data_IF_025256623078
#
_entry.id   IF_025256623078
#
_cell.length_a   1.000
_cell.length_b   1.000
_cell.length_c   1.000
_cell.angle_alpha   90.00
_cell.angle_beta   90.00
_cell.angle_gamma   90.00
#
_symmetry.space_group_name_H-M   'P 1'
#
loop_
_entity.id
_entity.type
_entity.pdbx_description
1 polymer ?
#
# COMPACT_ATOMS: atom_id res chain seq x y z
N UNK A 1 -24.61 -5.27 7.83
CA UNK A 1 -24.54 -5.87 6.83
C UNK A 1 -25.28 -5.79 5.70
N UNK A 2 -26.88 -5.30 5.82
CA UNK A 2 -27.50 -4.55 4.73
C UNK A 2 -26.75 -3.48 3.55
N UNK A 3 -25.73 -2.83 4.91
CA UNK A 3 -25.25 -1.40 4.62
C UNK A 3 -23.95 -1.40 3.93
N UNK A 4 -23.17 -2.55 3.76
CA UNK A 4 -21.74 -2.61 3.25
C UNK A 4 -22.25 -3.26 1.74
N UNK A 5 -23.03 -4.00 1.08
CA UNK A 5 -23.73 -4.47 -0.34
C UNK A 5 -24.60 -3.34 -1.01
N UNK A 6 -24.83 -2.39 -0.21
CA UNK A 6 -25.41 -1.22 -0.53
C UNK A 6 -24.25 0.24 -0.74
N UNK A 7 -23.39 -0.19 0.31
CA UNK A 7 -22.37 0.96 -0.15
C UNK A 7 -21.86 1.19 -1.43
N UNK A 8 -21.75 2.25 -2.12
CA UNK A 8 -21.02 2.25 -3.41
C UNK A 8 -20.16 3.27 -3.60
N UNK A 9 -18.69 3.56 -3.89
CA UNK A 9 -17.50 4.01 -3.75
C UNK A 9 -18.16 5.58 -4.26
N UNK A 10 -18.18 6.81 -3.70
CA UNK A 10 -18.31 7.90 -4.69
C UNK A 10 -17.30 8.23 -5.08
N UNK A 11 -17.68 8.83 -6.40
CA UNK A 11 -16.78 9.49 -7.51
C UNK A 11 -15.40 10.25 -6.97
N UNK A 12 -16.04 11.25 -5.99
CA UNK A 12 -15.21 12.41 -5.45
C UNK A 12 -14.40 11.05 -4.27
N UNK A 13 -14.53 10.58 -3.61
CA UNK A 13 -13.64 9.55 -2.58
C UNK A 13 -12.86 8.81 -3.51
N UNK A 14 -13.37 8.11 -4.74
CA UNK A 14 -12.11 7.49 -5.59
C UNK A 14 -11.50 8.60 -5.97
N UNK A 15 -11.13 9.53 -6.32
CA UNK A 15 -10.48 10.78 -7.05
C UNK A 15 -9.13 10.95 -6.01
N UNK A 16 -10.05 11.42 -4.65
CA UNK A 16 -8.95 11.42 -3.40
C UNK A 16 -8.12 10.30 -2.87
N UNK A 17 -8.75 9.12 -3.22
CA UNK A 17 -8.13 7.93 -2.75
C UNK A 17 -6.71 7.78 -3.96
N UNK A 18 -7.41 7.80 -5.70
CA UNK A 18 -6.16 7.91 -6.43
C UNK A 18 -5.16 9.41 -6.12
N UNK A 19 -5.24 10.39 -5.86
CA UNK A 19 -4.55 11.46 -5.46
C UNK A 19 -3.51 11.30 -4.45
N UNK A 20 -3.98 11.15 -3.27
CA UNK A 20 -3.06 10.38 -2.08
C UNK A 20 -2.16 9.07 -2.49
N UNK A 21 -2.68 8.18 -3.35
CA UNK A 21 -1.87 7.18 -3.72
C UNK A 21 -0.94 7.70 -4.60
N UNK A 22 -0.88 8.25 -5.28
CA UNK A 22 0.20 9.21 -6.04
C UNK A 22 1.28 9.74 -5.14
N UNK A 23 0.80 10.31 -4.56
CA UNK A 23 1.81 11.12 -2.97
C UNK A 23 3.05 9.84 -2.49
N UNK A 24 3.16 8.88 -2.84
CA UNK A 24 4.16 7.51 -2.68
C UNK A 24 4.90 7.78 -3.77
N UNK A 25 4.69 7.78 -4.63
CA UNK A 25 5.64 8.77 -5.73
C UNK A 25 6.93 8.65 -5.82
N UNK A 26 7.90 8.24 -6.20
CA UNK A 26 9.07 8.80 -6.03
C UNK A 26 10.00 8.64 -4.68
N UNK A 27 10.75 8.68 -4.39
CA UNK A 27 11.74 8.83 -3.10
C UNK A 27 11.41 9.12 -1.90
N UNK A 28 10.90 8.32 -1.22
CA UNK A 28 10.74 9.00 -0.13
C UNK A 28 11.05 8.08 1.29
N UNK A 29 10.64 8.41 3.26
CA UNK A 29 11.31 8.17 3.46
C UNK A 29 10.19 7.04 4.51
N UNK A 30 10.48 5.60 4.43
CA UNK A 30 9.23 5.17 5.00
C UNK A 30 9.21 4.10 6.31
N UNK A 31 10.12 5.13 6.85
CA UNK A 31 9.91 4.61 8.43
C UNK A 31 8.98 4.24 9.28
N UNK A 32 8.00 5.13 8.98
CA UNK A 32 6.65 5.08 9.79
C UNK A 32 5.99 3.57 9.13
N UNK A 33 6.27 3.50 7.85
CA UNK A 33 5.89 1.94 7.21
C UNK A 33 6.30 0.82 7.40
N UNK A 34 7.19 0.73 8.47
CA UNK A 34 7.52 -0.32 9.25
C UNK A 34 7.66 -0.28 10.61
N UNK A 35 8.58 -1.42 11.32
CA UNK A 35 8.57 -1.41 12.86
C UNK A 35 9.93 -1.35 12.64
N UNK A 36 10.43 -0.22 13.98
CA UNK A 36 11.57 -0.18 14.49
C UNK A 36 12.80 0.51 13.92
N UNK A 37 12.59 1.24 12.86
CA UNK A 37 13.04 2.03 12.07
C UNK A 37 12.95 3.69 12.49
N UNK A 38 14.08 3.92 12.67
CA UNK A 38 14.31 5.68 12.68
C UNK A 38 14.33 6.09 11.19
N UNK A 39 13.78 7.63 11.40
CA UNK A 39 13.35 8.26 10.27
C UNK A 39 14.39 8.57 9.34
N UNK A 40 15.94 9.13 10.00
CA UNK A 40 16.93 9.87 9.91
C UNK A 40 17.90 8.84 9.18
N UNK A 41 17.34 7.25 9.35
CA UNK A 41 18.19 6.04 8.58
C UNK A 41 18.18 6.05 7.14
N UNK A 42 19.59 5.55 6.61
CA UNK A 42 19.37 5.84 5.20
C UNK A 42 18.30 4.45 4.24
N UNK A 43 18.50 3.36 5.46
CA UNK A 43 17.61 2.04 5.07
C UNK A 43 15.81 2.21 5.41
N UNK A 44 15.84 3.74 5.70
CA UNK A 44 13.78 4.22 5.40
C UNK A 44 14.00 4.32 4.35
N UNK A 45 14.61 5.04 3.51
CA UNK A 45 14.50 5.42 2.05
C UNK A 45 13.98 4.22 0.54
N UNK A 46 12.68 4.49 0.28
CA UNK A 46 12.19 3.39 -0.73
C UNK A 46 11.91 3.94 -1.82
N UNK A 47 11.62 3.55 -3.48
CA UNK A 47 11.56 4.42 -4.60
C UNK A 47 10.55 3.21 -5.32
N UNK A 48 9.29 4.29 -4.84
CA UNK A 48 8.02 3.77 -5.53
C UNK A 48 7.68 4.76 -6.85
N UNK A 49 7.65 3.44 -8.17
CA UNK A 49 7.55 3.66 -9.45
C UNK A 49 5.96 4.47 -9.65
N UNK A 50 4.92 3.46 -9.08
CA UNK A 50 4.08 4.03 -9.28
C UNK A 50 2.22 3.43 -8.51
N UNK A 51 1.62 3.89 -8.20
CA UNK A 51 0.52 3.42 -7.03
C UNK A 51 -0.68 3.70 -7.44
N UNK A 52 -1.47 3.02 -8.05
CA UNK A 52 -2.71 3.27 -8.82
C UNK A 52 -3.87 2.58 -8.37
N UNK A 53 -5.08 2.51 -8.77
CA UNK A 53 -6.40 3.03 -8.12
C UNK A 53 -7.47 2.33 -9.49
N UNK A 54 -7.86 0.88 -9.68
CA UNK A 54 -8.40 0.81 -10.94
C UNK A 54 -10.15 1.42 -10.72
N UNK A 55 -10.99 1.26 -11.47
CA UNK A 55 -12.09 1.74 -11.35
C UNK A 55 -13.39 1.05 -10.29
N UNK A 56 -14.04 1.23 -9.86
CA UNK A 56 -14.57 0.03 -8.86
C UNK A 56 -15.63 -0.68 -9.74
N UNK A 57 -15.73 -2.16 -9.41
CA UNK A 57 -15.77 -3.90 -9.94
C UNK A 57 -16.92 -4.09 -9.24
N UNK A 58 -17.78 -4.67 -9.64
CA UNK A 58 -18.53 -5.90 -8.72
C UNK A 58 -18.11 -7.16 -9.18
N UNK A 59 -17.50 -8.14 -7.88
CA UNK A 59 -17.81 -9.96 -7.84
C UNK A 59 -18.77 -10.00 -6.81
N UNK A 60 -19.65 -10.97 -6.91
CA UNK A 60 -20.17 -11.77 -6.64
C UNK A 60 -20.88 -10.77 -5.02
N UNK A 61 -21.60 -9.51 -5.66
CA UNK A 61 -22.28 -8.83 -5.02
C UNK A 61 -21.60 -7.64 -4.53
N UNK A 62 -20.36 -7.88 -4.44
CA UNK A 62 -19.26 -7.15 -3.51
C UNK A 62 -18.62 -6.01 -4.78
N UNK A 63 -18.86 -4.79 -4.36
CA UNK A 63 -17.67 -3.29 -4.92
C UNK A 63 -16.58 -4.02 -4.65
N UNK A 64 -15.80 -3.86 -5.74
CA UNK A 64 -14.07 -3.52 -5.46
C UNK A 64 -13.77 -3.04 -6.36
N UNK A 65 -12.14 -2.58 -5.86
CA UNK A 65 -11.37 -1.97 -6.39
C UNK A 65 -10.01 -2.55 -6.45
N UNK A 66 -9.39 -2.71 -7.84
CA UNK A 66 -7.48 -3.34 -7.61
C UNK A 66 -6.62 -1.75 -6.97
N UNK A 67 -6.16 -2.09 -6.00
CA UNK A 67 -4.57 -0.86 -6.16
C UNK A 67 -3.38 -2.45 -6.48
N UNK A 68 -2.78 -1.15 -7.14
CA UNK A 68 -1.59 -1.70 -7.87
C UNK A 68 -0.22 -1.00 -7.39
N UNK A 69 0.42 -1.27 -6.65
CA UNK A 69 1.59 -0.47 -6.64
C UNK A 69 2.99 -1.29 -7.37
N UNK A 70 4.11 -0.39 -7.47
CA UNK A 70 5.27 -0.96 -8.73
C UNK A 70 6.18 0.27 -7.60
N UNK A 71 7.61 -0.63 -7.30
CA UNK A 71 8.47 -0.37 -6.19
C UNK A 71 9.82 -1.41 -6.36
N UNK A 72 10.63 -0.14 -6.35
CA UNK A 72 11.93 -1.24 -6.36
C UNK A 72 12.01 -2.39 -5.29
N UNK A 73 11.65 -1.81 -4.33
CA UNK A 73 12.08 -2.75 -2.75
C UNK A 73 10.90 -2.17 -2.20
N UNK A 74 10.24 -3.10 -1.33
CA UNK A 74 9.57 -3.07 -0.11
C UNK A 74 10.43 -3.05 1.62
N UNK A 75 9.62 -2.51 2.60
CA UNK A 75 9.76 -2.72 3.44
C UNK A 75 8.98 -3.90 4.51
N UNK A 76 9.24 -4.37 5.49
CA UNK A 76 8.33 -4.98 6.30
C UNK A 76 6.66 -4.97 6.54
N UNK A 77 5.78 -5.04 6.02
CA UNK A 77 4.28 -4.51 6.39
C UNK A 77 4.40 -2.55 5.55
N UNK A 78 4.99 -2.59 4.15
CA UNK A 78 4.78 -1.42 4.06
C UNK A 78 3.86 -0.94 3.19
N UNK A 79 3.55 -1.67 2.49
CA UNK A 79 2.13 -1.67 1.61
C UNK A 79 1.50 -1.42 2.48
N UNK A 80 1.12 -2.48 3.03
CA UNK A 80 -0.22 -2.61 4.07
C UNK A 80 -0.06 -1.35 4.85
N UNK A 81 0.94 -0.41 5.51
CA UNK A 81 0.59 0.35 6.07
C UNK A 81 0.83 1.76 5.31
N UNK A 82 1.18 2.07 3.78
CA UNK A 82 0.45 2.65 2.96
C UNK A 82 -0.95 2.50 2.51
N UNK A 83 -1.44 1.37 2.49
CA UNK A 83 -2.92 1.15 2.31
C UNK A 83 -3.77 1.85 3.38
N UNK A 84 -3.19 1.57 4.35
CA UNK A 84 -3.61 1.45 5.95
C UNK A 84 -3.95 3.39 6.29
N UNK A 85 -2.59 3.86 5.59
CA UNK A 85 -2.92 5.39 5.76
C UNK A 85 -3.50 6.20 4.89
N UNK A 86 -3.96 5.83 3.90
CA UNK A 86 -4.85 6.33 2.88
C UNK A 86 -5.99 5.82 3.33
N UNK A 87 -6.39 4.56 3.71
CA UNK A 87 -7.49 4.71 4.49
C UNK A 87 -8.05 5.38 5.92
N UNK A 88 -6.96 5.82 6.86
CA UNK A 88 -7.22 6.93 7.59
C UNK A 88 -7.73 8.15 7.08
N UNK A 89 -6.69 8.81 5.79
CA UNK A 89 -6.83 9.78 5.27
C UNK A 89 -7.96 10.49 4.61
N UNK A 90 -8.63 9.57 4.25
CA UNK A 90 -10.17 9.40 3.59
C UNK A 90 -11.22 9.24 4.73
N UNK A 91 -11.30 8.58 5.53
CA UNK A 91 -12.26 8.16 6.68
C UNK A 91 -12.35 9.17 7.36
N UNK A 92 -11.77 9.96 7.55
CA UNK A 92 -12.05 10.68 9.07
C UNK A 92 -11.36 12.27 8.54
N UNK A 93 -11.32 13.09 9.44
CA UNK A 93 -11.23 14.50 8.83
C UNK A 93 -10.34 15.26 9.61
N UNK A 94 -8.99 14.44 9.00
CA UNK A 94 -7.81 14.70 9.05
C UNK A 94 -7.01 15.85 8.68
N UNK A 95 -5.85 16.08 9.30
CA UNK A 95 -5.23 17.59 9.15
C UNK A 95 -4.76 17.58 7.69
N UNK A 96 -4.78 18.11 6.77
CA UNK A 96 -4.02 18.39 5.27
C UNK A 96 -2.79 18.68 5.88
N UNK A 97 -1.89 17.31 5.25
CA UNK A 97 -0.31 16.70 5.23
C UNK A 97 -0.42 15.96 5.78
N UNK A 98 -1.36 15.11 6.08
CA UNK A 98 -0.94 13.93 7.11
C UNK A 98 0.23 12.94 5.84
N UNK A 99 -0.41 12.51 5.30
CA UNK A 99 0.98 11.82 4.10
C UNK A 99 2.20 12.52 4.26
N UNK A 100 2.50 14.04 4.25
CA UNK A 100 3.51 14.43 3.88
C UNK A 100 4.22 14.39 5.22
N UNK A 101 3.57 14.38 6.33
CA UNK A 101 4.25 14.11 7.40
C UNK A 101 4.59 13.04 8.02
N UNK A 102 4.01 11.86 7.43
CA UNK A 102 4.62 10.78 7.59
C UNK A 102 5.66 10.29 6.76
N UNK A 103 6.14 11.30 6.07
CA UNK A 103 7.65 11.24 5.15
C UNK A 103 8.51 11.77 6.03
N UNK A 104 8.53 12.17 7.24
CA UNK A 104 9.16 13.78 7.77
C UNK A 104 9.74 12.91 8.84
N UNK A 105 11.21 12.92 8.84
CA UNK A 105 12.58 11.88 9.57
C UNK A 105 12.09 11.66 11.39
N UNK A 106 11.92 13.07 11.84
CA UNK A 106 11.53 13.82 13.22
C UNK A 106 9.82 13.12 13.38
N UNK A 107 8.89 12.65 12.67
CA UNK A 107 7.40 12.22 13.16
C UNK A 107 7.37 11.02 13.29
N UNK A 108 6.75 10.35 14.32
CA UNK A 108 6.21 9.22 14.53
C UNK A 108 4.98 8.67 14.50
N UNK A 109 4.46 7.86 13.48
CA UNK A 109 2.50 7.54 13.23
C UNK A 109 3.14 6.03 13.61
N UNK A 110 1.71 5.59 14.77
CA UNK A 110 1.42 4.64 14.77
C UNK A 110 0.17 4.30 13.38
N UNK A 111 0.75 3.51 12.56
CA UNK A 111 -0.33 3.32 11.19
C UNK A 111 0.01 1.70 11.31
N UNK A 112 -1.87 1.42 11.39
CA UNK A 112 -2.78 0.59 11.32
C UNK A 112 -2.19 -0.80 10.02
N UNK A 113 -1.60 -1.56 9.73
CA UNK A 113 -1.70 -2.32 8.65
C UNK A 113 -2.89 -2.97 8.31
N UNK A 114 -3.20 -2.37 6.90
CA UNK A 114 -4.50 -3.01 6.65
C UNK A 114 -4.38 -4.66 6.35
N UNK A 115 -5.51 -5.43 6.10
CA UNK A 115 -5.21 -6.81 6.39
C UNK A 115 -4.39 -7.65 5.21
N UNK A 116 -3.76 -8.81 5.52
CA UNK A 116 -3.05 -9.16 4.71
C UNK A 116 -3.88 -10.42 3.25
N UNK A 117 -5.62 -10.13 3.85
CA UNK A 117 -6.10 -11.42 2.75
C UNK A 117 -6.16 -11.02 1.39
N UNK A 118 -5.87 -9.45 1.39
CA UNK A 118 -6.03 -8.84 -0.22
C UNK A 118 -4.78 -8.44 -1.25
N UNK A 119 -3.42 -9.07 -0.52
CA UNK A 119 -2.28 -8.75 -0.94
C UNK A 119 -1.58 -10.14 -1.67
N UNK A 120 -1.46 -9.56 -3.01
CA UNK A 120 -0.55 -10.55 -3.85
C UNK A 120 0.46 -10.06 -4.62
N UNK A 121 1.32 -10.36 -4.85
CA UNK A 121 2.42 -10.84 -5.61
C UNK A 121 2.30 -10.89 -6.92
N UNK A 122 2.28 -9.50 -8.07
CA UNK A 122 2.10 -9.78 -9.01
C UNK A 122 2.93 -10.40 -10.00
N UNK A 123 3.90 -9.60 -10.31
CA UNK A 123 5.20 -9.79 -10.88
C UNK A 123 6.71 -9.07 -10.18
N UNK A 124 7.92 -10.22 -10.87
CA UNK A 124 9.21 -9.62 -10.29
C UNK A 124 9.74 -8.94 -11.57
N UNK A 125 10.26 -7.81 -11.61
CA UNK A 125 11.00 -6.99 -12.95
C UNK A 125 12.49 -7.65 -12.88
N UNK A 126 13.12 -8.00 -13.72
CA UNK A 126 14.67 -8.60 -13.54
C UNK A 126 15.27 -7.44 -14.62
N UNK A 127 14.78 -6.73 -14.83
CA UNK A 127 15.37 -5.92 -16.03
C UNK A 127 16.80 -5.13 -15.64
N UNK A 128 16.79 -5.22 -14.81
CA UNK A 128 18.71 -4.81 -13.90
C UNK A 128 19.38 -5.59 -13.74
N UNK A 129 19.33 -6.72 -13.73
CA UNK A 129 19.68 -8.28 -14.23
C UNK A 129 19.86 -8.59 -15.87
N UNK A 130 19.11 -8.10 -16.40
CA UNK A 130 19.03 -8.31 -17.98
C UNK A 130 19.70 -7.32 -18.30
N UNK A 131 20.04 -6.18 -17.95
CA UNK A 131 20.78 -4.22 -18.53
C UNK A 131 21.99 -4.79 -18.51
N UNK A 132 22.48 -5.91 -16.91
CA UNK A 132 23.76 -6.02 -16.94
C UNK A 132 24.36 -6.98 -17.62
N UNK A 133 23.29 -8.41 -17.89
CA UNK A 133 23.77 -9.51 -18.57
C UNK A 133 23.97 -8.87 -20.46
N UNK A 134 23.32 -8.17 -20.59
CA UNK A 134 23.91 -7.73 -21.74
C UNK A 134 25.23 -6.98 -21.81
N UNK A 135 25.47 -6.32 -20.66
CA UNK A 135 26.94 -5.60 -20.98
C UNK A 135 28.00 -6.86 -20.37
N UNK A 136 27.96 -7.74 -20.38
CA UNK A 136 28.68 -8.62 -19.88
C UNK A 136 28.85 -10.50 -20.81
N UNK A 137 30.18 -10.55 -21.61
CA UNK A 137 30.43 -11.73 -22.50
C UNK A 137 29.88 -13.32 -21.70
N UNK A 138 29.47 -12.65 -20.42
CA UNK A 138 28.94 -14.12 -19.84
C UNK A 138 27.91 -15.25 -20.29
N UNK A 139 28.40 -16.47 -20.14
CA UNK A 139 27.36 -17.45 -20.64
C UNK A 139 25.76 -17.54 -19.99
N UNK A 140 25.35 -16.38 -19.20
CA UNK A 140 23.98 -16.36 -18.73
C UNK A 140 22.99 -15.82 -19.59
N UNK A 141 22.01 -16.45 -19.39
CA UNK A 141 20.77 -16.22 -19.93
C UNK A 141 19.59 -15.11 -19.31
N UNK A 142 19.09 -14.47 -20.15
CA UNK A 142 17.75 -13.39 -19.31
C UNK A 142 16.87 -14.45 -18.49
N UNK A 143 16.18 -14.50 -17.54
CA UNK A 143 14.93 -14.43 -17.19
C UNK A 143 14.12 -14.02 -17.33
N UNK A 144 13.15 -14.89 -18.37
CA UNK A 144 11.71 -14.22 -18.87
C UNK A 144 11.11 -15.39 -18.77
N UNK A 145 9.87 -14.84 -19.64
CA UNK A 145 8.70 -15.96 -18.64
C UNK A 145 7.61 -15.99 -20.03
N UNK A 146 8.28 -16.21 -21.39
CA UNK A 146 7.43 -15.93 -22.32
C UNK A 146 6.23 -16.76 -22.71
N UNK A 147 5.02 -16.79 -23.15
CA UNK A 147 4.06 -17.16 -23.34
C UNK A 147 3.27 -17.88 -22.06
N UNK A 148 3.77 -17.21 -20.78
CA UNK A 148 2.99 -17.97 -19.76
C UNK A 148 1.81 -16.79 -18.87
N UNK A 149 1.66 -16.17 -19.87
CA UNK A 149 0.63 -14.85 -19.53
C UNK A 149 -0.16 -15.02 -19.16
N UNK A 150 -0.89 -16.04 -20.69
CA UNK A 150 -2.48 -16.40 -19.78
C UNK A 150 -2.57 -17.31 -18.98
N UNK A 151 -1.73 -17.96 -18.43
CA UNK A 151 -2.04 -19.21 -17.20
C UNK A 151 -1.42 -18.52 -16.01
N UNK A 152 -0.79 -17.23 -15.98
CA UNK A 152 -0.28 -15.87 -15.03
C UNK A 152 -1.88 -15.69 -14.41
N UNK A 153 -2.35 -15.14 -15.44
CA UNK A 153 -3.91 -14.23 -15.43
C UNK A 153 -4.75 -15.06 -15.39
N UNK A 154 -5.60 -16.51 -15.40
CA UNK A 154 -5.95 -17.85 -15.12
C UNK A 154 -6.11 -17.86 -13.84
N UNK A 155 -4.52 -17.99 -13.06
CA UNK A 155 -4.25 -18.22 -11.62
C UNK A 155 -4.89 -17.27 -10.45
N UNK A 156 -4.32 -15.80 -11.34
CA UNK A 156 -4.56 -14.35 -10.45
C UNK A 156 -6.43 -14.32 -10.09
N UNK A 157 -6.99 -15.01 -11.17
CA UNK A 157 -8.25 -15.18 -11.16
C UNK A 157 -9.01 -15.79 -10.24
N UNK A 158 -8.30 -17.19 -9.88
CA UNK A 158 -8.44 -18.32 -9.15
C UNK A 158 -8.46 -17.53 -7.50
N UNK A 159 -7.16 -16.61 -7.45
CA UNK A 159 -6.53 -16.36 -6.30
C UNK A 159 -8.02 -14.90 -6.09
N UNK A 160 -7.69 -14.14 -6.49
CA UNK A 160 -8.94 -13.19 -6.90
C UNK A 160 -10.56 -13.95 -6.13
N UNK A 161 -10.94 -14.87 -6.74
CA UNK A 161 -12.28 -15.35 -6.13
C UNK A 161 -12.08 -16.37 -4.62
N UNK A 162 -10.88 -16.55 -4.40
CA UNK A 162 -10.65 -16.97 -2.85
C UNK A 162 -10.63 -15.81 -2.16
N UNK A 163 -10.07 -14.52 -2.51
CA UNK A 163 -10.03 -13.12 -1.84
C UNK A 163 -11.51 -12.31 -1.61
N UNK A 164 -12.30 -12.89 -2.77
CA UNK A 164 -13.68 -12.98 -2.48
C UNK A 164 -14.29 -13.58 -1.31
N UNK A 165 -14.04 -15.04 -1.88
CA UNK A 165 -15.12 -15.50 -0.75
C UNK A 165 -14.63 -15.62 0.69
N UNK A 166 -13.54 -14.67 1.00
CA UNK A 166 -12.86 -15.39 2.11
C UNK A 166 -13.50 -13.39 2.44
N UNK A 167 -13.85 -12.75 2.19
CA UNK A 167 -14.35 -10.98 2.21
C UNK A 167 -15.74 -11.88 2.61
N UNK A 168 -16.51 -12.17 1.78
CA UNK A 168 -17.84 -12.71 1.89
C UNK A 168 -18.24 -13.40 3.33
N UNK A 169 -17.33 -14.95 3.68
CA UNK A 169 -17.68 -15.70 4.83
C UNK A 169 -16.80 -14.48 6.17
N UNK A 170 -15.90 -14.13 6.28
CA UNK A 170 -15.02 -13.69 7.29
C UNK A 170 -14.64 -12.01 7.16
N UNK A 171 -15.17 -11.27 6.06
CA UNK A 171 -15.32 -10.08 6.65
C UNK A 171 -14.08 -9.19 7.44
N UNK A 172 -12.89 -9.39 6.30
CA UNK A 172 -11.56 -9.43 7.10
C UNK A 172 -11.14 -7.13 7.00
N UNK A 173 -12.24 -7.47 5.99
CA UNK A 173 -11.37 -5.70 5.09
C UNK A 173 -12.21 -4.49 6.06
N UNK A 174 -14.23 -5.49 5.90
CA UNK A 174 -14.83 -4.73 6.63
C UNK A 174 -15.02 -4.85 8.09
N UNK A 175 -14.59 -5.69 8.56
CA UNK A 175 -14.24 -5.56 10.18
C UNK A 175 -13.29 -4.36 11.11
N UNK A 176 -12.07 -4.70 9.65
CA UNK A 176 -10.76 -3.97 10.05
C UNK A 176 -10.88 -2.29 9.99
N UNK A 177 -12.33 -1.94 8.88
CA UNK A 177 -12.32 -0.51 8.82
C UNK A 177 -13.14 0.06 9.97
N UNK A 178 -14.15 -0.91 10.24
CA UNK A 178 -14.98 -0.69 11.47
C UNK A 178 -13.98 -0.55 13.01
N UNK A 179 -12.82 -1.14 13.03
CA UNK A 179 -11.79 -1.00 14.11
C UNK A 179 -10.53 0.57 13.86
N UNK A 180 -10.94 0.51 12.59
CA UNK A 180 -10.16 1.35 12.26
C UNK A 180 -10.12 2.82 12.46
N UNK A 181 -11.95 3.10 12.03
CA UNK A 181 -12.72 4.17 12.52
C UNK A 181 -13.29 4.49 13.92
N UNK A 182 -13.06 3.43 14.61
CA UNK A 182 -13.54 3.58 16.43
C UNK A 182 -12.06 3.54 16.91
N UNK A 183 -10.96 3.35 16.06
CA UNK A 183 -9.52 3.47 17.02
C UNK A 183 -8.77 4.82 16.18
N UNK A 184 -9.11 5.37 15.32
CA UNK A 184 -8.25 6.25 14.80
C UNK A 184 -7.34 7.15 15.90
N UNK A 185 -8.08 7.89 16.64
CA UNK A 185 -7.02 8.76 17.82
C UNK A 185 -6.00 7.79 18.29
N UNK A 186 -6.16 6.94 18.54
CA UNK A 186 -4.96 5.75 18.95
C UNK A 186 -3.61 5.63 17.70
N UNK A 187 -4.15 5.82 16.56
CA UNK A 187 -2.77 5.40 15.54
C UNK A 187 -2.57 6.27 14.80
N UNK A 188 -2.79 7.88 15.62
CA UNK A 188 -2.55 9.25 15.05
C UNK A 188 -1.81 9.70 16.23
N UNK A 189 -1.11 9.71 17.28
CA UNK A 189 -0.78 9.97 18.37
C UNK A 189 0.84 10.55 17.74
N UNK A 190 0.57 11.62 17.35
CA UNK A 190 2.00 12.42 16.83
C UNK A 190 2.68 13.02 18.25
N UNK A 191 3.71 11.37 18.57
CA UNK A 191 4.77 12.02 19.71
C UNK A 191 5.60 12.55 18.47
N UNK A 192 5.57 14.45 19.29
CA UNK A 192 6.77 15.12 19.08
C UNK A 192 7.62 14.97 19.92
N UNK A 193 9.22 14.61 19.29
CA UNK A 193 10.69 14.47 20.14
C UNK A 193 10.32 15.62 20.98
N UNK A 194 10.50 15.56 22.31
CA UNK A 194 11.16 16.95 23.41
C UNK A 194 12.39 16.86 23.03
N UNK A 195 13.12 17.48 21.92
CA UNK A 195 14.70 17.03 21.49
C UNK A 195 15.16 18.03 19.84
N UNK A 196 14.76 18.80 20.31
CA UNK A 196 15.75 20.76 19.96
C UNK A 196 16.60 21.17 21.10
N UNK A 197 17.13 21.17 21.65
CA UNK A 197 18.10 22.17 22.73
C UNK A 197 18.19 23.40 21.81
N UNK A 198 17.21 23.97 22.37
CA UNK A 198 17.93 25.49 22.64
C UNK A 198 19.41 25.34 23.46
N UNK A 199 20.51 26.28 23.23
CA UNK A 199 21.75 25.75 23.92
C UNK A 199 23.05 26.43 22.96
N UNK A 200 23.57 27.30 23.12
CA UNK A 200 24.46 28.05 22.68
C UNK A 200 24.45 29.19 21.68
#
# INVERSE_FOLDING_TARGET
LQRLCQYRLPAPVLAEVRRLLRMYEGTHRYHNFTKGLEGTAPQSQRFVTSFTCSDPYERDGLEMVTLEVRGQSFLFNQIRKMVGLVMIAVSSRHPPGLLESAFRPDTRLNIPPAPPAGLLLLDIKFDKYSDKLANCDAARQPLEWPGKAAEVEAFKGTICNEIVAVEHERQVVCRWMYALRRNVHKFLKLELFPGGTAGG
#
